data_IF_348917960394
#
_entry.id   IF_348917960394
#
_cell.length_a   1.000
_cell.length_b   1.000
_cell.length_c   1.000
_cell.angle_alpha   90.00
_cell.angle_beta   90.00
_cell.angle_gamma   90.00
#
_symmetry.space_group_name_H-M   'P 1'
#
loop_
_entity.id
_entity.type
_entity.pdbx_description
1 polymer ?
#
# COMPACT_ATOMS: atom_id res chain seq x y z
N UNK A 1 26.79 -4.56 3.24
CA UNK A 1 25.98 -3.33 2.27
C UNK A 1 25.34 -3.39 3.26
N UNK A 2 24.88 -1.72 3.33
CA UNK A 2 23.36 -0.95 3.99
C UNK A 2 22.25 -2.23 4.38
N UNK A 3 22.23 -1.89 5.80
CA UNK A 3 21.16 -2.75 5.57
C UNK A 3 19.82 -2.23 5.32
N UNK A 4 19.20 -3.13 4.15
CA UNK A 4 17.36 -2.92 3.93
C UNK A 4 16.73 -2.85 5.20
N UNK A 5 15.53 -1.90 4.22
CA UNK A 5 14.25 -2.25 5.48
C UNK A 5 12.89 -2.00 4.23
N UNK A 6 12.14 -3.11 4.57
CA UNK A 6 10.69 -3.10 3.54
C UNK A 6 9.58 -2.96 4.65
N UNK A 7 8.84 -1.40 4.05
CA UNK A 7 7.87 -1.16 4.33
C UNK A 7 6.78 -1.61 3.34
N UNK A 8 5.61 -2.38 4.41
CA UNK A 8 4.75 -3.19 4.05
C UNK A 8 3.08 -2.79 4.47
N UNK A 9 2.40 -2.48 3.72
CA UNK A 9 1.06 -1.92 4.10
C UNK A 9 0.51 -2.66 3.37
N UNK A 10 -0.22 -3.97 4.23
CA UNK A 10 -1.34 -4.43 3.57
C UNK A 10 -2.65 -4.63 4.55
N UNK A 11 -3.88 -4.22 3.59
CA UNK A 11 -4.90 -4.17 4.31
C UNK A 11 -6.81 -5.12 3.42
N UNK A 12 -7.11 -4.82 4.81
CA UNK A 12 -8.55 -5.81 3.86
C UNK A 12 -9.59 -5.00 4.90
N UNK A 13 -10.95 -5.51 4.23
CA UNK A 13 -12.50 -5.19 4.88
C UNK A 13 -12.86 -6.69 5.34
N UNK A 14 -12.44 -6.55 6.67
CA UNK A 14 -12.90 -7.74 7.50
C UNK A 14 -14.29 -7.52 8.30
N UNK A 15 -15.25 -6.62 8.19
CA UNK A 15 -16.14 -6.79 8.26
C UNK A 15 -16.43 -5.57 9.22
N UNK A 16 -17.34 -4.39 9.61
CA UNK A 16 -17.90 -3.30 9.77
C UNK A 16 -18.85 -3.13 10.87
N UNK A 17 -18.89 -1.89 11.10
CA UNK A 17 -20.14 -1.42 12.70
C UNK A 17 -21.07 -0.95 11.47
N UNK A 18 -22.21 -1.03 11.93
CA UNK A 18 -23.48 -0.29 11.11
C UNK A 18 -23.34 -0.28 10.12
N UNK A 19 -23.02 -1.38 9.36
CA UNK A 19 -22.83 -1.22 7.30
C UNK A 19 -21.20 -1.03 7.15
N UNK A 20 -21.00 -0.61 5.87
CA UNK A 20 -19.72 -0.16 5.15
C UNK A 20 -19.26 1.11 5.97
N UNK A 21 -19.07 1.20 7.39
CA UNK A 21 -18.67 2.56 7.93
C UNK A 21 -17.63 2.53 8.45
N UNK A 22 -17.43 1.80 9.40
CA UNK A 22 -16.31 1.84 10.47
C UNK A 22 -15.85 -0.04 10.88
N UNK A 23 -14.41 0.15 11.18
CA UNK A 23 -13.53 -1.00 11.95
C UNK A 23 -14.12 -0.69 13.36
N UNK A 24 -14.64 -1.74 13.74
CA UNK A 24 -15.17 -1.86 15.14
C UNK A 24 -13.27 -2.17 15.78
N UNK A 25 -12.98 -1.62 16.91
CA UNK A 25 -12.55 -1.10 17.93
C UNK A 25 -11.29 -2.76 18.15
N UNK A 26 -12.44 -2.82 18.80
CA UNK A 26 -11.90 -4.98 18.67
C UNK A 26 -11.45 -5.47 17.73
N UNK A 27 -11.74 -5.40 16.31
CA UNK A 27 -11.24 -5.79 15.20
C UNK A 27 -9.17 -5.17 15.52
N UNK A 28 -9.28 -3.49 15.55
CA UNK A 28 -7.56 -2.98 15.95
C UNK A 28 -6.84 -3.49 17.22
N UNK A 29 -7.76 -3.89 18.26
CA UNK A 29 -7.19 -4.78 19.39
C UNK A 29 -7.11 -6.44 19.02
N UNK A 30 -7.49 -6.93 18.08
CA UNK A 30 -6.85 -8.23 17.65
C UNK A 30 -5.86 -8.58 17.22
N UNK A 31 -5.59 -7.55 15.66
CA UNK A 31 -4.74 -7.21 14.98
C UNK A 31 -3.56 -6.61 15.76
N UNK A 32 -3.43 -5.76 16.64
CA UNK A 32 -2.46 -5.35 17.30
C UNK A 32 -1.95 -6.68 18.08
N UNK A 33 -2.80 -7.29 18.88
CA UNK A 33 -1.93 -8.46 19.94
C UNK A 33 -1.11 -9.17 18.51
N UNK A 34 -1.82 -9.23 17.63
CA UNK A 34 -1.12 -10.85 16.42
C UNK A 34 0.08 -9.86 15.99
N UNK A 35 -0.13 -8.58 15.59
CA UNK A 35 1.20 -8.26 15.18
C UNK A 35 2.33 -7.47 16.30
N UNK A 36 1.82 -7.66 17.63
CA UNK A 36 2.50 -7.61 18.79
C UNK A 36 3.54 -9.30 19.15
N UNK A 37 2.76 -10.20 18.90
CA UNK A 37 3.47 -11.44 18.82
C UNK A 37 4.27 -11.64 17.71
N UNK A 38 4.40 -11.03 16.81
CA UNK A 38 5.29 -11.27 15.31
C UNK A 38 6.20 -10.64 15.66
N UNK A 39 6.18 -9.03 16.26
CA UNK A 39 7.28 -8.36 16.65
C UNK A 39 8.20 -9.22 17.82
N UNK A 40 7.76 -9.55 18.99
CA UNK A 40 8.39 -10.59 20.35
C UNK A 40 9.31 -11.70 19.77
N UNK A 41 8.64 -11.95 18.24
CA UNK A 41 8.79 -13.30 17.84
C UNK A 41 10.22 -13.12 17.04
N UNK A 42 11.05 -11.55 16.28
CA UNK A 42 11.19 -11.25 15.24
C UNK A 42 11.06 -11.31 13.82
N UNK A 43 10.04 -11.71 13.64
CA UNK A 43 9.05 -12.25 12.46
C UNK A 43 9.19 -10.55 11.48
N UNK A 44 9.23 -9.29 12.47
CA UNK A 44 8.84 -7.88 11.80
C UNK A 44 9.22 -7.01 13.14
N UNK A 45 10.07 -6.06 12.32
CA UNK A 45 10.58 -5.39 12.97
C UNK A 45 9.90 -3.79 14.17
N UNK A 46 8.84 -3.58 13.39
CA UNK A 46 7.75 -2.76 14.19
C UNK A 46 6.32 -2.46 12.91
N UNK A 47 5.62 -2.46 14.06
CA UNK A 47 3.96 -2.28 13.71
C UNK A 47 3.22 -1.05 13.81
N UNK A 48 2.01 -0.31 12.74
CA UNK A 48 0.94 0.40 13.01
C UNK A 48 -0.32 -0.73 12.89
N UNK A 49 -1.43 -0.02 13.34
CA UNK A 49 -2.26 -0.65 12.82
C UNK A 49 -3.51 0.41 13.10
N UNK A 50 -4.39 1.04 11.96
CA UNK A 50 -5.34 1.68 11.59
C UNK A 50 -6.22 1.33 11.03
N UNK A 51 -7.27 2.05 10.46
CA UNK A 51 -8.34 2.33 9.46
C UNK A 51 -8.48 3.35 8.60
N UNK A 52 -9.02 3.20 7.69
CA UNK A 52 -9.58 3.90 6.40
C UNK A 52 -10.84 3.57 6.82
N UNK A 53 -12.52 4.25 6.77
CA UNK A 53 -13.72 3.89 6.95
C UNK A 53 -13.99 2.33 7.31
N UNK A 54 -14.20 0.86 6.85
CA UNK A 54 -14.21 -0.24 6.83
C UNK A 54 -13.23 -1.04 6.30
N UNK A 55 -11.78 -0.22 6.48
CA UNK A 55 -10.76 -0.85 6.04
C UNK A 55 -9.69 -1.10 7.26
N UNK A 56 -9.39 -2.32 7.71
CA UNK A 56 -8.55 -2.80 8.39
C UNK A 56 -6.94 -2.36 7.76
N UNK A 57 -5.93 -1.80 8.58
CA UNK A 57 -4.49 -1.78 7.84
C UNK A 57 -3.95 -1.85 8.68
N UNK A 58 -2.69 -3.02 8.15
CA UNK A 58 -1.49 -3.31 9.01
C UNK A 58 -0.27 -3.41 8.10
N UNK A 59 0.18 -1.73 8.59
CA UNK A 59 1.46 -1.39 8.34
C UNK A 59 2.71 -1.72 8.91
N UNK A 60 3.38 -2.66 8.29
CA UNK A 60 4.65 -3.83 8.70
C UNK A 60 5.66 -2.94 8.25
N UNK A 61 7.05 -3.28 9.01
CA UNK A 61 8.29 -2.83 8.70
C UNK A 61 9.06 -4.02 8.99
N UNK A 62 10.28 -4.71 8.16
CA UNK A 62 10.65 -5.92 8.37
C UNK A 62 11.92 -5.75 7.67
N UNK A 63 13.21 -7.04 7.30
CA UNK A 63 13.88 -7.18 6.34
C UNK A 63 13.90 -8.37 5.55
N UNK A 64 12.46 -7.99 5.26
CA UNK A 64 12.23 -10.03 4.52
C UNK A 64 12.10 -9.84 3.07
N UNK A 65 12.02 -8.30 2.16
CA UNK A 65 12.00 -8.09 1.21
C UNK A 65 10.39 -7.84 1.23
N UNK A 66 10.22 -7.64 -0.63
CA UNK A 66 8.64 -7.52 -0.63
C UNK A 66 7.73 -8.49 -1.15
N UNK A 67 7.09 -8.82 -1.22
CA UNK A 67 5.84 -10.06 -2.18
C UNK A 67 6.44 -11.37 -0.96
N UNK A 68 6.96 -10.90 0.27
CA UNK A 68 7.51 -11.73 0.88
C UNK A 68 6.27 -13.26 1.80
N UNK A 69 6.52 -14.35 1.43
CA UNK A 69 5.64 -15.15 2.21
C UNK A 69 5.18 -15.62 3.56
N UNK A 70 6.21 -15.44 4.42
CA UNK A 70 5.65 -14.87 5.56
C UNK A 70 4.96 -13.82 6.32
N UNK A 71 5.40 -12.70 5.64
CA UNK A 71 4.47 -11.49 5.93
C UNK A 71 3.32 -11.49 5.80
N UNK A 72 3.24 -12.16 4.28
CA UNK A 72 1.43 -11.72 3.58
C UNK A 72 1.24 -12.80 4.18
N UNK A 73 1.62 -14.04 4.46
CA UNK A 73 1.24 -15.22 5.57
C UNK A 73 0.54 -14.83 7.12
N UNK A 74 1.09 -13.49 8.09
CA UNK A 74 1.02 -13.00 9.02
C UNK A 74 -0.27 -12.18 8.60
N UNK A 75 -0.55 -10.94 8.24
CA UNK A 75 -1.33 -10.56 7.19
C UNK A 75 -2.80 -11.76 7.58
N UNK A 76 -2.67 -12.34 6.45
CA UNK A 76 -3.88 -12.54 6.10
C UNK A 76 -4.09 -13.92 7.31
N UNK A 77 -3.09 -14.23 8.33
CA UNK A 77 -3.84 -15.32 9.24
C UNK A 77 -4.47 -14.35 10.46
N UNK A 78 -3.51 -13.27 10.49
CA UNK A 78 -4.49 -11.92 11.01
C UNK A 78 -5.82 -11.36 10.82
N UNK A 79 -5.86 -10.91 9.51
CA UNK A 79 -7.32 -11.06 9.03
C UNK A 79 -8.19 -12.05 9.12
N UNK A 80 -7.84 -13.56 9.12
CA UNK A 80 -8.82 -14.55 9.61
C UNK A 80 -9.19 -14.87 10.40
N UNK A 81 -7.98 -13.96 11.78
CA UNK A 81 -8.57 -14.19 13.02
C UNK A 81 -9.11 -13.35 13.51
N UNK A 82 -9.00 -11.76 13.05
CA UNK A 82 -10.20 -10.98 13.76
C UNK A 82 -11.78 -11.35 12.99
N UNK A 83 -11.54 -12.11 11.84
CA UNK A 83 -13.07 -12.10 10.98
C UNK A 83 -13.38 -13.06 11.92
N UNK A 84 -12.54 -14.54 12.76
CA UNK A 84 -13.39 -15.51 13.47
C UNK A 84 -13.69 -15.31 15.11
N UNK A 85 -12.47 -14.17 15.49
CA UNK A 85 -12.82 -13.85 16.86
C UNK A 85 -13.44 -12.89 17.15
N UNK A 86 -13.58 -11.74 15.79
CA UNK A 86 -14.47 -10.69 16.43
C UNK A 86 -15.46 -9.98 15.74
N UNK A 87 -15.23 -10.32 14.21
CA UNK A 87 -16.07 -9.52 13.17
C UNK A 87 -17.41 -10.60 13.00
N UNK A 88 -17.35 -12.15 13.47
CA UNK A 88 -18.59 -13.27 12.94
C UNK A 88 -19.28 -13.09 14.29
N UNK A 89 -18.47 -13.33 15.52
CA UNK A 89 -18.89 -13.25 17.27
C UNK A 89 -20.17 -12.28 17.43
N UNK A 90 -19.36 -10.86 17.06
CA UNK A 90 -20.20 -9.55 17.08
C UNK A 90 -21.29 -9.22 15.89
N UNK A 91 -21.44 -10.03 14.59
CA UNK A 91 -22.09 -10.06 13.98
C UNK A 91 -22.26 -8.83 13.13
N UNK A 92 -20.75 -8.62 13.00
CA UNK A 92 -20.58 -7.18 12.02
C UNK A 92 -20.98 -7.34 10.69
N UNK A 93 -21.02 -6.21 10.11
CA UNK A 93 -21.93 -6.32 8.96
C UNK A 93 -20.65 -7.19 7.97
N UNK A 94 -20.76 -8.04 6.55
CA UNK A 94 -19.73 -7.77 5.43
C UNK A 94 -18.76 -8.98 6.34
N UNK A 95 -18.62 -9.60 7.19
CA UNK A 95 -17.65 -10.35 8.42
C UNK A 95 -16.68 -11.25 7.05
N UNK A 96 -15.40 -10.71 7.33
CA UNK A 96 -14.88 -11.61 6.03
C UNK A 96 -14.98 -11.10 4.82
N UNK A 97 -15.21 -9.77 4.48
CA UNK A 97 -15.56 -9.57 2.87
C UNK A 97 -14.49 -9.52 1.66
N UNK A 98 -13.56 -9.43 1.90
CA UNK A 98 -11.88 -9.57 1.25
C UNK A 98 -11.49 -10.53 1.47
N UNK A 99 -11.89 -11.85 2.14
CA UNK A 99 -11.19 -13.14 2.31
C UNK A 99 -11.75 -13.76 0.76
N UNK A 100 -11.29 -13.60 -0.05
CA UNK A 100 -12.20 -14.29 -0.84
C UNK A 100 -11.99 -15.58 -1.39
N UNK A 101 -11.01 -15.94 -1.07
CA UNK A 101 -10.46 -17.15 -0.94
C UNK A 101 -10.13 -18.03 0.32
N UNK A 102 -10.47 -19.33 0.54
CA UNK A 102 -10.49 -20.27 2.11
C UNK A 102 -9.25 -20.19 2.59
N UNK A 103 -7.81 -20.47 0.93
CA UNK A 103 -6.89 -21.09 1.91
C UNK A 103 -5.71 -20.16 1.42
N UNK A 104 -4.36 -19.32 1.63
CA UNK A 104 -3.49 -18.48 1.54
C UNK A 104 -2.65 -19.66 0.29
N UNK A 105 -2.37 -18.73 -0.52
CA UNK A 105 -1.14 -19.09 -2.12
C UNK A 105 0.23 -18.29 -1.85
N UNK A 106 0.59 -18.21 -0.85
CA UNK A 106 2.13 -17.52 -0.70
C UNK A 106 1.94 -15.96 -0.29
N UNK A 107 0.80 -15.34 -1.83
CA UNK A 107 0.64 -13.85 -1.12
C UNK A 107 -0.97 -13.68 -1.61
N UNK A 108 -0.83 -12.38 -0.69
CA UNK A 108 -2.21 -12.17 -0.93
C UNK A 108 -3.02 -11.20 -2.25
N UNK A 109 -2.15 -11.38 -2.76
CA UNK A 109 -2.50 -10.32 -3.98
C UNK A 109 -3.28 -10.77 -5.05
N UNK A 110 -4.55 -10.93 -5.41
CA UNK A 110 -5.70 -11.73 -6.50
C UNK A 110 -6.45 -12.49 -5.42
N UNK A 111 -6.17 -12.43 -3.86
CA UNK A 111 -6.85 -13.10 -2.93
C UNK A 111 -7.74 -12.34 -2.11
N UNK A 112 -7.98 -10.75 -2.39
CA UNK A 112 -8.81 -9.54 -2.06
C UNK A 112 -8.06 -8.82 -1.55
N UNK A 113 -7.18 -8.64 -0.37
CA UNK A 113 -6.49 -7.75 0.40
C UNK A 113 -5.28 -7.15 -0.68
N UNK A 114 -5.22 -5.65 -0.51
CA UNK A 114 -4.47 -4.67 -0.73
C UNK A 114 -3.34 -4.67 -0.73
N UNK A 115 -2.08 -4.34 -1.14
CA UNK A 115 -0.65 -4.52 -0.91
C UNK A 115 0.07 -3.31 -1.36
N UNK A 116 0.67 -1.98 -0.67
CA UNK A 116 1.66 -1.07 -0.90
C UNK A 116 2.77 -1.79 -0.51
N UNK A 117 4.08 -2.10 -0.85
CA UNK A 117 5.45 -2.67 -0.27
C UNK A 117 6.83 -2.09 -1.17
N UNK A 118 7.47 -1.03 -0.54
CA UNK A 118 9.10 -0.94 -1.28
C UNK A 118 10.26 -1.41 0.06
N UNK A 119 10.88 -1.96 -0.73
CA UNK A 119 12.28 -2.31 0.00
C UNK A 119 13.34 -1.32 0.09
N UNK A 120 13.96 -0.70 0.85
CA UNK A 120 14.72 0.72 0.53
C UNK A 120 15.81 0.52 0.89
N UNK A 121 16.95 1.43 1.06
CA UNK A 121 18.28 1.55 1.99
C UNK A 121 17.60 2.79 2.83
N UNK A 122 17.45 2.69 4.03
CA UNK A 122 17.37 3.42 4.82
C UNK A 122 18.17 4.56 4.84
N UNK A 123 17.55 6.11 4.23
CA UNK A 123 18.54 7.38 4.91
C UNK A 123 18.59 7.46 6.04
N UNK A 124 19.56 8.92 6.33
CA UNK A 124 20.00 8.72 7.73
C UNK A 124 18.75 9.92 8.00
N UNK A 125 17.76 9.94 7.41
CA UNK A 125 16.63 10.12 7.95
C UNK A 125 15.73 10.03 7.15
N UNK A 126 14.79 8.78 7.48
CA UNK A 126 13.76 8.59 6.39
C UNK A 126 12.56 8.61 6.75
N UNK A 127 12.11 10.07 6.63
CA UNK A 127 10.75 10.16 6.72
C UNK A 127 9.41 9.75 5.72
N UNK A 128 8.25 8.87 5.58
CA UNK A 128 7.63 8.71 5.54
C UNK A 128 6.31 8.87 5.43
N UNK A 129 5.21 9.38 4.68
CA UNK A 129 3.74 9.37 4.87
C UNK A 129 2.84 8.14 3.96
N UNK A 130 2.18 7.73 5.16
CA UNK A 130 0.94 6.56 4.54
C UNK A 130 -0.30 7.53 4.42
N UNK A 131 -0.75 6.40 3.21
CA UNK A 131 -2.13 7.33 3.01
C UNK A 131 -3.03 5.69 2.89
N UNK A 132 -4.36 5.74 3.47
CA UNK A 132 -5.54 5.18 2.94
C UNK A 132 -6.78 5.88 2.45
N UNK A 133 -7.24 5.08 1.77
CA UNK A 133 -8.63 5.45 1.53
C UNK A 133 -10.09 4.29 1.56
N UNK A 134 -11.15 4.89 1.46
CA UNK A 134 -12.33 3.99 1.76
C UNK A 134 -12.95 4.40 0.35
N UNK A 135 -14.04 3.83 -0.20
CA UNK A 135 -15.03 3.57 -1.07
C UNK A 135 -14.39 4.40 -2.24
N UNK A 136 -13.42 4.02 -2.81
CA UNK A 136 -12.98 4.63 -4.09
C UNK A 136 -11.99 3.25 -4.59
N UNK A 137 -11.45 3.74 -5.80
CA UNK A 137 -9.99 2.89 -6.12
C UNK A 137 -8.53 3.17 -6.23
N UNK A 138 -7.91 2.25 -6.59
CA UNK A 138 -7.10 2.78 -6.90
C UNK A 138 -6.02 3.69 -7.61
N UNK A 139 -6.97 3.70 -8.94
CA UNK A 139 -6.68 5.29 -9.40
C UNK A 139 -7.20 6.63 -9.05
N UNK A 140 -7.32 6.53 -7.67
CA UNK A 140 -7.61 7.87 -7.23
C UNK A 140 -6.44 8.42 -6.86
N UNK A 141 -5.83 7.72 -6.52
CA UNK A 141 -3.83 8.14 -6.44
C UNK A 141 -3.43 8.91 -7.36
N UNK A 142 -4.03 8.55 -8.71
CA UNK A 142 -3.51 8.91 -10.07
C UNK A 142 -3.02 10.65 -10.38
N UNK A 143 -4.25 11.08 -9.67
CA UNK A 143 -4.03 12.75 -9.55
C UNK A 143 -3.47 13.46 -8.83
N UNK A 144 -3.43 12.77 -7.40
CA UNK A 144 -2.07 13.06 -6.33
C UNK A 144 -0.78 12.87 -6.48
N UNK A 145 -0.86 11.74 -6.49
CA UNK A 145 0.44 11.57 -7.34
C UNK A 145 1.41 12.32 -8.60
N UNK A 146 0.65 12.01 -9.48
CA UNK A 146 0.95 13.28 -10.29
C UNK A 146 1.28 14.66 -9.96
N UNK A 147 0.37 15.07 -9.27
CA UNK A 147 0.68 16.40 -8.95
C UNK A 147 2.09 16.56 -7.99
N UNK A 148 2.07 15.36 -6.86
CA UNK A 148 3.68 15.23 -5.87
C UNK A 148 4.69 15.12 -6.92
N UNK A 149 4.80 14.35 -7.98
CA UNK A 149 5.77 13.84 -8.48
C UNK A 149 6.26 14.61 -10.13
N UNK A 150 5.17 15.64 -10.84
CA UNK A 150 5.56 15.99 -12.13
C UNK A 150 4.94 17.30 -11.93
N UNK A 151 3.83 18.09 -11.27
CA UNK A 151 3.77 19.21 -11.46
C UNK A 151 4.35 20.29 -10.79
N UNK A 152 5.01 21.15 -11.44
CA UNK A 152 5.77 21.85 -10.85
C UNK A 152 4.91 23.30 -10.53
N UNK A 153 3.88 23.58 -10.69
CA UNK A 153 2.70 24.30 -10.05
C UNK A 153 2.04 23.82 -8.25
N UNK A 154 2.81 22.36 -7.92
CA UNK A 154 2.11 21.77 -6.83
C UNK A 154 3.68 21.54 -6.17
N UNK A 155 4.59 20.93 -6.39
CA UNK A 155 6.05 20.78 -6.08
C UNK A 155 6.63 21.87 -6.39
N UNK A 156 7.51 22.38 -5.85
CA UNK A 156 8.14 23.75 -6.37
C UNK A 156 9.50 23.40 -6.77
N UNK A 157 10.08 22.27 -5.58
CA UNK A 157 11.24 21.36 -6.27
C UNK A 157 11.68 21.36 -7.48
N UNK A 158 10.91 20.54 -8.24
CA UNK A 158 11.00 20.09 -9.39
C UNK A 158 11.47 21.47 -10.57
N UNK A 159 11.38 22.84 -9.69
CA UNK A 159 12.10 23.68 -10.12
C UNK A 159 13.04 24.68 -9.68
N UNK A 160 13.45 24.56 -8.27
CA UNK A 160 14.06 25.30 -7.61
C UNK A 160 15.36 24.29 -7.18
N UNK A 161 15.01 23.31 -6.94
CA UNK A 161 15.86 22.22 -6.34
C UNK A 161 16.95 21.30 -7.61
N UNK A 162 18.20 21.64 -7.81
CA UNK A 162 18.89 20.82 -8.13
C UNK A 162 19.22 19.17 -8.08
N UNK A 163 18.23 18.62 -7.26
CA UNK A 163 18.39 17.43 -6.49
C UNK A 163 17.11 16.74 -7.46
N UNK A 164 16.28 17.37 -7.94
CA UNK A 164 15.14 17.15 -8.25
C UNK A 164 14.69 17.42 -10.01
N UNK A 165 15.35 18.28 -10.12
CA UNK A 165 14.89 18.78 -11.67
C UNK A 165 15.28 17.78 -12.34
N UNK A 166 15.73 16.25 -12.25
CA UNK A 166 15.96 15.76 -13.39
C UNK A 166 14.07 14.91 -13.47
N UNK A 167 13.58 14.96 -12.45
CA UNK A 167 12.23 14.26 -12.58
C UNK A 167 11.95 13.27 -11.97
N UNK A 168 11.27 12.31 -12.39
CA UNK A 168 10.78 11.17 -11.77
C UNK A 168 9.82 10.09 -12.83
N UNK A 169 9.79 8.99 -12.44
CA UNK A 169 9.63 8.10 -13.13
C UNK A 169 8.16 7.06 -12.78
N UNK A 170 7.48 7.36 -13.38
CA UNK A 170 5.99 6.72 -12.98
C UNK A 170 6.15 5.18 -13.70
N UNK A 171 5.88 4.08 -13.46
CA UNK A 171 5.29 2.95 -13.70
C UNK A 171 4.02 3.04 -13.49
N UNK A 172 3.37 2.83 -14.84
CA UNK A 172 2.01 3.09 -14.98
C UNK A 172 1.35 1.38 -15.09
N UNK A 173 0.78 0.65 -14.06
CA UNK A 173 -0.01 -0.70 -14.75
C UNK A 173 -1.52 -0.65 -15.32
N UNK A 174 -1.47 -1.40 -16.55
CA UNK A 174 -2.67 -1.81 -17.47
C UNK A 174 -3.35 -2.88 -16.41
N UNK A 175 -4.43 -2.32 -15.49
CA UNK A 175 -5.07 -3.48 -14.78
C UNK A 175 -5.90 -4.57 -15.39
N UNK A 176 -6.24 -4.03 -16.95
CA UNK A 176 -7.06 -5.17 -17.32
C UNK A 176 -6.28 -5.85 -18.09
N UNK A 177 -5.33 -5.12 -19.01
CA UNK A 177 -3.96 -6.20 -19.91
C UNK A 177 -2.99 -6.63 -18.75
N UNK A 178 -2.61 -6.56 -17.96
CA UNK A 178 -1.54 -6.73 -17.24
C UNK A 178 -0.46 -6.56 -17.30
N UNK A 179 -0.67 -5.29 -17.83
CA UNK A 179 1.03 -4.61 -18.61
C UNK A 179 1.48 -3.14 -18.26
N UNK A 180 2.84 -3.41 -18.03
CA UNK A 180 3.53 -2.43 -17.38
C UNK A 180 4.21 -1.34 -18.40
N UNK A 181 4.43 -0.30 -17.95
CA UNK A 181 5.30 1.00 -18.83
C UNK A 181 5.74 1.80 -17.84
N UNK A 182 7.02 2.43 -17.72
CA UNK A 182 7.75 3.48 -17.38
C UNK A 182 7.98 4.37 -17.75
N UNK A 183 7.10 5.81 -17.65
CA UNK A 183 7.34 6.76 -18.17
C UNK A 183 7.84 7.91 -17.44
N UNK A 184 9.08 8.73 -18.09
CA UNK A 184 9.70 9.52 -17.43
C UNK A 184 9.27 10.90 -17.54
N UNK A 185 9.35 11.54 -16.31
CA UNK A 185 8.69 12.85 -16.06
C UNK A 185 10.10 13.77 -15.93
N UNK A 186 9.89 15.32 -17.09
CA UNK A 186 9.02 15.84 -17.56
C UNK A 186 8.68 15.26 -19.66
N UNK A 187 9.70 14.87 -19.70
CA UNK A 187 9.50 14.41 -21.23
C UNK A 187 8.24 13.67 -21.53
N UNK A 188 7.94 12.88 -21.14
CA UNK A 188 6.60 12.06 -21.12
C UNK A 188 5.51 12.44 -20.83
N UNK A 189 5.13 13.20 -19.94
CA UNK A 189 4.10 14.11 -19.17
C UNK A 189 3.00 14.06 -19.88
N UNK A 190 2.75 14.41 -21.01
CA UNK A 190 1.50 13.88 -21.95
C UNK A 190 1.00 12.93 -22.44
N UNK A 191 2.02 11.70 -22.09
CA UNK A 191 1.40 10.19 -22.38
C UNK A 191 1.59 9.78 -20.99
N UNK A 192 1.91 10.40 -20.06
CA UNK A 192 1.56 9.92 -18.46
C UNK A 192 0.01 10.49 -18.64
N UNK A 193 -0.04 11.83 -18.47
CA UNK A 193 -1.68 12.48 -18.38
C UNK A 193 -2.96 11.82 -19.14
N UNK A 194 -2.48 10.98 -20.48
CA UNK A 194 -3.01 10.63 -21.30
C UNK A 194 -3.76 9.09 -20.87
N UNK A 195 -2.74 8.44 -20.19
CA UNK A 195 -2.76 7.19 -19.25
C UNK A 195 -3.94 7.72 -17.66
N UNK A 196 -3.31 8.18 -17.07
CA UNK A 196 -3.69 8.47 -16.11
C UNK A 196 -5.18 9.49 -16.09
N UNK A 197 -5.43 9.76 -17.23
CA UNK A 197 -6.91 10.33 -17.17
C UNK A 197 -7.81 9.08 -17.42
N UNK A 198 -7.43 8.06 -17.47
CA UNK A 198 -8.60 6.89 -17.07
C UNK A 198 -8.11 6.12 -16.03
N UNK A 199 -8.46 6.37 -14.93
CA UNK A 199 -8.38 6.18 -13.16
C UNK A 199 -8.88 4.52 -13.18
N UNK A 200 -10.04 4.28 -14.13
CA UNK A 200 -10.49 2.82 -13.53
C UNK A 200 -9.33 1.49 -14.62
N UNK A 201 -8.84 1.78 -15.40
CA UNK A 201 -7.57 1.21 -16.29
C UNK A 201 -6.22 1.15 -16.26
N UNK A 202 -5.29 2.05 -16.07
CA UNK A 202 -4.41 2.72 -15.95
C UNK A 202 -3.83 3.20 -14.29
N UNK A 203 -3.11 2.89 -13.91
CA UNK A 203 -3.18 2.94 -12.44
C UNK A 203 -1.70 3.33 -12.16
N UNK A 204 -0.83 4.41 -11.17
CA UNK A 204 0.41 4.63 -11.18
C UNK A 204 0.87 3.33 -10.01
N UNK A 205 1.59 2.48 -10.54
CA UNK A 205 2.17 0.90 -9.41
C UNK A 205 2.95 1.67 -8.54
N UNK A 206 3.76 2.02 -9.41
CA UNK A 206 5.20 2.70 -8.50
C UNK A 206 5.90 4.08 -9.27
N UNK A 207 6.49 4.63 -8.03
CA UNK A 207 7.36 5.76 -8.78
C UNK A 207 8.71 6.08 -8.73
N UNK A 208 9.70 6.05 -9.47
CA UNK A 208 11.36 6.11 -8.93
C UNK A 208 11.96 7.72 -9.43
N UNK A 209 12.52 7.71 -8.26
CA UNK A 209 13.60 8.97 -8.77
C UNK A 209 14.71 9.00 -10.09
N UNK A 210 14.09 9.50 -11.03
CA UNK A 210 15.03 9.52 -12.04
C UNK A 210 16.54 9.25 -11.87
N UNK A 211 17.38 10.19 -11.15
CA UNK A 211 18.66 10.38 -11.32
C UNK A 211 19.10 9.31 -10.41
N UNK A 212 18.82 7.75 -9.78
CA UNK A 212 19.22 6.57 -8.87
C UNK A 212 18.21 5.48 -8.67
N UNK A 213 17.29 5.53 -9.26
CA UNK A 213 16.39 4.72 -9.34
C UNK A 213 15.73 5.08 -8.22
N UNK A 214 16.01 5.63 -6.81
CA UNK A 214 15.36 5.18 -5.55
C UNK A 214 13.77 5.15 -5.72
N UNK A 215 13.07 4.47 -5.48
CA UNK A 215 11.66 4.18 -5.15
C UNK A 215 11.39 5.36 -4.21
N UNK A 216 10.17 6.34 -4.81
CA UNK A 216 9.65 7.74 -4.44
C UNK A 216 8.28 6.98 -3.39
N UNK A 217 7.89 6.62 -4.39
CA UNK A 217 6.62 5.90 -3.88
C UNK A 217 6.06 4.51 -4.14
N UNK A 218 5.08 4.54 -3.86
CA UNK A 218 3.91 2.62 -4.17
C UNK A 218 2.87 2.90 -4.16
N UNK A 219 1.62 2.44 -4.55
CA UNK A 219 0.59 2.10 -4.52
C UNK A 219 0.17 0.89 -4.90
N UNK A 220 -1.25 0.33 -4.23
CA UNK A 220 -1.67 -1.13 -3.55
C UNK A 220 -2.41 -1.29 -4.81
#
# INVERSE_FOLDING_TARGET
MPEKITISLIKADVGSLCGHHVVHPKQLEAARKRLEEAKKNGLIIDYYVFNCGDDLELLMTHTKGEGNPDIHGLAWNTFKEVTEKVSRPLKLYAAGQDLLVETFSGNVKGMGPGVAEMEIVERPSEPIVVFAADKTEPGAWNFPLYKIFASPDNTAGLVIDPSMHEGFIFRVMDVVEGKVVDLSCPEELYSLVALLGTPGRYVVERIFRKSDRAVAAVAS
#
